data_IF_355447066923
#
_entry.id   IF_355447066923
#
_cell.length_a   1.000
_cell.length_b   1.000
_cell.length_c   1.000
_cell.angle_alpha   90.00
_cell.angle_beta   90.00
_cell.angle_gamma   90.00
#
_symmetry.space_group_name_H-M   'P 1'
#
loop_
_entity.id
_entity.type
_entity.pdbx_description
1 polymer ?
#
# COMPACT_ATOMS: atom_id res chain seq x y z
N UNK A 1 4.51 -32.60 -27.83
CA UNK A 1 4.07 -32.81 -25.71
C UNK A 1 3.05 -31.78 -25.66
N UNK A 2 1.71 -32.47 -26.11
CA UNK A 2 0.45 -31.49 -26.02
C UNK A 2 0.08 -30.95 -24.65
N UNK A 3 0.01 -30.08 -24.52
CA UNK A 3 -0.80 -28.98 -23.70
C UNK A 3 -2.30 -29.15 -23.75
N UNK A 4 -2.86 -30.23 -22.97
CA UNK A 4 -4.14 -30.10 -22.73
C UNK A 4 -4.64 -28.77 -22.60
N UNK A 5 -5.74 -28.47 -23.40
CA UNK A 5 -6.78 -27.18 -23.25
C UNK A 5 -7.43 -27.29 -22.25
N UNK A 6 -6.96 -26.46 -21.47
CA UNK A 6 -8.15 -26.45 -20.23
C UNK A 6 -7.97 -26.59 -18.53
N UNK A 7 -7.04 -26.26 -18.64
CA UNK A 7 -6.03 -26.04 -16.88
C UNK A 7 -5.81 -24.90 -16.84
N UNK A 8 -6.89 -24.04 -16.17
CA UNK A 8 -6.69 -23.14 -15.01
C UNK A 8 -5.27 -23.00 -14.29
N UNK A 9 -4.34 -22.29 -14.16
CA UNK A 9 -3.26 -22.65 -14.20
C UNK A 9 -3.35 -22.78 -12.17
N UNK A 10 -4.06 -22.20 -11.87
CA UNK A 10 -4.61 -21.28 -10.75
C UNK A 10 -5.98 -22.06 -10.58
N UNK A 11 -6.55 -22.72 -8.91
CA UNK A 11 -7.52 -22.11 -8.56
C UNK A 11 -8.27 -21.12 -7.86
N UNK A 12 -9.29 -20.86 -7.91
CA UNK A 12 -9.54 -19.33 -7.16
C UNK A 12 -10.38 -20.14 -5.88
N UNK A 13 -9.81 -19.82 -5.15
CA UNK A 13 -10.21 -20.44 -3.80
C UNK A 13 -11.11 -19.40 -3.03
N UNK A 14 -11.82 -19.89 -2.10
CA UNK A 14 -12.64 -18.85 -1.06
C UNK A 14 -11.50 -17.71 -0.43
N UNK A 15 -10.38 -18.00 -0.34
CA UNK A 15 -9.52 -17.58 0.41
C UNK A 15 -9.05 -16.16 -0.32
N UNK A 16 -8.74 -16.96 -1.82
CA UNK A 16 -8.07 -15.75 -3.10
C UNK A 16 -9.15 -14.78 -3.12
N UNK A 17 -10.85 -15.24 -3.05
CA UNK A 17 -11.90 -14.28 -3.24
C UNK A 17 -11.97 -13.15 -1.89
N UNK A 18 -11.47 -14.00 -1.36
CA UNK A 18 -11.92 -12.71 0.30
C UNK A 18 -10.47 -11.63 -0.06
N UNK A 19 -9.36 -12.01 -0.46
CA UNK A 19 -8.47 -11.09 -0.34
C UNK A 19 -8.84 -10.01 -1.71
N UNK A 20 -8.94 -10.90 -2.51
CA UNK A 20 -9.19 -9.91 -3.67
C UNK A 20 -10.36 -8.52 -3.46
N UNK A 21 -11.23 -8.75 -2.64
CA UNK A 21 -12.77 -8.43 -2.36
C UNK A 21 -11.51 -7.07 -0.93
N UNK A 22 -10.98 -7.56 -0.07
CA UNK A 22 -10.00 -6.63 0.24
C UNK A 22 -9.34 -5.52 -0.39
N UNK A 23 -8.61 -6.07 -1.19
CA UNK A 23 -7.55 -5.07 -2.45
C UNK A 23 -8.71 -4.22 -3.38
N UNK A 24 -10.12 -5.16 -3.50
CA UNK A 24 -10.50 -3.83 -4.09
C UNK A 24 -11.39 -2.86 -3.74
N UNK A 25 -11.93 -3.15 -2.24
CA UNK A 25 -12.66 -1.86 -1.17
C UNK A 25 -11.17 -1.03 -1.11
N UNK A 26 -9.90 -1.35 -0.92
CA UNK A 26 -9.27 -0.17 -0.10
C UNK A 26 -8.31 0.13 -0.81
N UNK A 27 -7.98 -0.05 -2.30
CA UNK A 27 -7.34 0.63 -3.03
C UNK A 27 -7.81 1.39 -4.60
N UNK A 28 -9.53 1.33 -4.08
CA UNK A 28 -9.94 2.56 -4.93
C UNK A 28 -9.89 3.51 -4.82
N UNK A 29 -9.48 4.37 -6.10
CA UNK A 29 -8.72 5.81 -5.67
C UNK A 29 -10.60 6.70 -6.32
N UNK A 30 -10.84 7.71 -5.95
CA UNK A 30 -11.47 8.16 -6.03
C UNK A 30 -11.29 9.00 -7.34
N UNK A 31 -11.80 9.31 -8.35
CA UNK A 31 -12.02 10.04 -9.85
C UNK A 31 -12.27 11.36 -9.43
N UNK A 32 -12.86 11.62 -8.53
CA UNK A 32 -12.33 13.25 -7.93
C UNK A 32 -11.69 14.13 -7.77
N UNK A 33 -10.82 13.26 -7.09
CA UNK A 33 -9.51 13.63 -6.68
C UNK A 33 -8.41 13.68 -7.37
N UNK A 34 -8.46 13.32 -8.43
CA UNK A 34 -7.66 13.45 -9.78
C UNK A 34 -8.03 14.70 -10.48
N UNK A 35 -9.35 15.81 -10.50
CA UNK A 35 -9.20 17.05 -11.00
C UNK A 35 -9.26 17.72 -9.77
N UNK A 36 -9.56 17.33 -8.37
CA UNK A 36 -9.18 18.79 -7.00
C UNK A 36 -7.43 18.36 -6.94
N UNK A 37 -7.06 17.66 -7.05
CA UNK A 37 -5.41 17.61 -7.51
C UNK A 37 -4.46 18.23 -8.35
N UNK A 38 -5.83 18.41 -9.43
CA UNK A 38 -4.93 18.54 -10.90
C UNK A 38 -3.80 17.73 -11.45
N UNK A 39 -4.08 16.07 -11.43
CA UNK A 39 -3.14 15.57 -11.53
C UNK A 39 -3.11 15.55 -13.37
N UNK A 40 -1.96 15.86 -13.68
CA UNK A 40 -1.16 16.24 -15.26
C UNK A 40 -0.52 14.74 -15.87
N UNK A 41 -0.40 14.82 -17.14
CA UNK A 41 -0.16 14.02 -17.27
C UNK A 41 1.48 14.69 -17.69
N UNK A 42 2.14 13.58 -17.41
CA UNK A 42 3.67 14.03 -17.61
C UNK A 42 4.09 14.37 -15.89
N UNK A 43 5.83 14.79 -16.28
CA UNK A 43 6.62 14.76 -15.20
C UNK A 43 7.03 16.28 -14.53
N UNK A 44 6.75 17.04 -15.95
CA UNK A 44 7.25 18.45 -15.12
C UNK A 44 6.55 19.67 -16.15
N UNK A 45 6.03 20.58 -15.36
CA UNK A 45 5.56 21.75 -16.15
C UNK A 45 6.30 22.28 -17.55
N UNK A 46 5.77 23.39 -17.87
CA UNK A 46 6.18 24.08 -19.02
C UNK A 46 7.68 25.37 -18.49
N UNK A 47 7.43 25.49 -16.85
CA UNK A 47 7.92 26.39 -15.96
C UNK A 47 9.52 25.30 -15.42
N UNK A 48 9.56 23.91 -16.20
CA UNK A 48 10.91 23.21 -15.18
C UNK A 48 10.38 22.50 -13.78
N UNK A 49 9.38 23.22 -13.12
CA UNK A 49 8.47 22.11 -11.80
C UNK A 49 8.09 21.19 -11.80
N UNK A 50 8.56 20.25 -11.39
CA UNK A 50 7.78 18.66 -11.36
C UNK A 50 6.14 19.14 -10.89
N UNK A 51 5.80 18.34 -11.38
CA UNK A 51 3.73 17.75 -11.43
C UNK A 51 3.48 17.15 -10.58
N UNK A 52 2.30 17.02 -9.87
CA UNK A 52 1.61 15.90 -9.85
C UNK A 52 1.02 14.63 -11.06
N UNK A 53 1.77 13.99 -10.97
CA UNK A 53 1.33 12.66 -12.34
C UNK A 53 0.70 11.69 -12.16
N UNK A 54 0.10 11.25 -10.42
CA UNK A 54 -0.71 10.50 -10.17
C UNK A 54 -0.79 10.30 -8.79
N UNK A 55 -1.99 9.85 -8.46
CA UNK A 55 -2.01 9.50 -7.02
C UNK A 55 -1.69 7.86 -6.63
N UNK A 56 -1.61 8.04 -4.99
CA UNK A 56 -1.37 6.78 -4.20
C UNK A 56 -2.10 6.83 -3.09
N UNK A 57 -2.53 5.70 -2.32
CA UNK A 57 -2.94 5.58 -1.22
C UNK A 57 -2.14 4.78 -0.28
N UNK A 58 -1.21 4.42 -1.14
CA UNK A 58 -0.35 3.07 0.05
C UNK A 58 0.67 3.80 0.62
N UNK A 59 1.48 4.21 -0.12
CA UNK A 59 2.55 5.67 0.76
C UNK A 59 2.56 7.13 0.74
N UNK A 60 3.00 7.54 1.73
CA UNK A 60 3.43 9.24 1.59
C UNK A 60 4.72 9.04 2.37
N UNK A 61 5.45 10.11 1.45
CA UNK A 61 6.89 10.93 1.78
C UNK A 61 6.35 12.40 2.20
N UNK A 62 6.66 12.59 3.64
CA UNK A 62 6.44 14.36 4.02
C UNK A 62 7.79 14.55 4.44
N UNK A 63 8.32 15.38 3.52
CA UNK A 63 9.48 16.18 3.92
C UNK A 63 9.34 17.78 3.61
N UNK A 64 8.20 18.42 3.58
CA UNK A 64 7.98 19.53 3.16
C UNK A 64 6.24 19.86 3.68
N UNK A 65 6.27 21.11 4.26
CA UNK A 65 4.88 21.55 4.66
C UNK A 65 4.20 22.90 4.14
N UNK A 66 3.42 23.70 3.77
CA UNK A 66 3.07 24.75 3.60
C UNK A 66 2.78 25.09 4.71
N UNK A 67 3.69 26.61 4.61
CA UNK A 67 3.33 27.45 6.01
C UNK A 67 3.05 28.77 4.91
N UNK A 68 1.76 29.68 5.50
CA UNK A 68 1.45 31.04 4.83
C UNK A 68 2.20 30.93 3.39
N UNK A 69 1.09 29.49 2.30
CA UNK A 69 1.41 29.07 1.19
C UNK A 69 2.49 29.36 1.27
N UNK A 70 3.74 29.29 1.40
CA UNK A 70 5.04 28.57 1.07
C UNK A 70 5.26 27.42 1.42
N UNK A 71 6.04 26.24 0.57
CA UNK A 71 6.73 25.13 0.83
C UNK A 71 8.10 25.48 2.04
N UNK A 72 7.84 25.22 3.41
CA UNK A 72 8.92 24.75 4.24
C UNK A 72 9.24 23.27 4.40
N UNK A 73 10.55 23.09 4.38
CA UNK A 73 10.76 21.82 4.65
C UNK A 73 10.89 21.73 6.16
N UNK A 74 10.45 19.89 6.56
CA UNK A 74 9.80 19.52 7.61
C UNK A 74 10.79 18.40 7.98
N UNK A 75 10.74 18.01 9.03
CA UNK A 75 11.37 16.56 9.73
C UNK A 75 10.70 15.18 8.50
N UNK A 76 11.44 14.86 7.78
CA UNK A 76 11.07 13.58 7.02
C UNK A 76 10.35 12.20 7.61
N UNK A 77 8.90 12.31 7.18
CA UNK A 77 8.15 11.14 7.72
C UNK A 77 7.68 10.14 6.41
N UNK A 78 7.76 8.77 6.90
CA UNK A 78 7.34 7.92 5.63
C UNK A 78 5.75 7.13 6.63
N UNK A 79 4.83 7.07 5.59
CA UNK A 79 3.38 6.82 5.78
C UNK A 79 3.21 5.40 5.17
N UNK A 80 2.81 4.80 5.69
CA UNK A 80 1.92 3.95 4.96
C UNK A 80 0.93 3.35 5.20
N UNK A 81 -0.25 3.25 4.64
CA UNK A 81 -1.69 3.54 4.90
C UNK A 81 -2.14 4.24 5.69
N UNK A 82 -1.47 5.47 5.73
CA UNK A 82 -1.62 6.40 6.95
C UNK A 82 -1.12 6.20 8.06
N UNK A 83 -0.12 5.26 8.15
CA UNK A 83 0.41 5.10 9.54
C UNK A 83 1.88 5.45 9.45
N UNK A 84 2.82 6.42 10.32
CA UNK A 84 3.90 6.56 10.50
C UNK A 84 4.57 5.23 10.87
N UNK A 85 5.67 5.15 10.04
CA UNK A 85 6.45 4.23 10.41
C UNK A 85 7.57 3.58 11.50
N UNK A 86 7.40 4.83 12.29
CA UNK A 86 7.93 4.57 13.72
C UNK A 86 6.99 4.10 14.40
N UNK A 87 5.89 4.58 14.22
CA UNK A 87 4.63 3.48 15.33
C UNK A 87 4.55 1.98 15.11
N UNK A 88 4.34 1.63 13.70
CA UNK A 88 4.54 0.56 12.95
C UNK A 88 5.79 -0.35 13.58
N UNK A 89 6.59 0.51 13.48
CA UNK A 89 8.29 -0.56 13.93
C UNK A 89 8.24 -0.37 15.55
N UNK A 90 7.75 0.69 16.31
CA UNK A 90 7.30 0.50 17.47
C UNK A 90 6.39 -0.79 18.03
N UNK A 91 5.54 -0.77 17.52
CA UNK A 91 4.38 -2.10 17.67
C UNK A 91 5.14 -3.69 17.51
N UNK A 92 5.84 -3.27 16.38
CA UNK A 92 6.48 -4.68 16.17
C UNK A 92 7.56 -4.88 17.49
N UNK A 93 8.24 -3.96 17.96
CA UNK A 93 9.50 -4.27 18.81
C UNK A 93 8.68 -4.93 20.15
N UNK A 94 7.48 -3.85 20.50
CA UNK A 94 6.65 -4.24 21.09
C UNK A 94 6.06 -5.31 21.38
N UNK A 95 5.89 -6.04 20.10
CA UNK A 95 5.11 -7.37 20.27
C UNK A 95 6.02 -8.47 20.13
N UNK A 96 7.57 -7.86 20.24
CA UNK A 96 8.56 -9.26 19.90
C UNK A 96 8.49 -10.16 18.89
N UNK A 97 8.36 -9.40 17.41
CA UNK A 97 8.20 -10.07 16.38
C UNK A 97 8.63 -9.14 14.98
N UNK A 98 8.89 -9.59 13.63
CA UNK A 98 9.49 -9.39 13.01
C UNK A 98 7.80 -8.79 11.86
N UNK A 99 8.09 -7.62 11.80
CA UNK A 99 6.99 -6.99 11.25
C UNK A 99 6.28 -7.36 9.79
N UNK A 100 7.28 -8.18 9.26
CA UNK A 100 7.25 -7.91 7.61
C UNK A 100 5.86 -7.91 7.26
N UNK A 101 5.25 -9.64 7.95
CA UNK A 101 3.67 -9.78 7.14
C UNK A 101 2.98 -9.08 7.30
N UNK A 102 2.77 -8.28 8.88
CA UNK A 102 1.73 -7.26 9.11
C UNK A 102 2.03 -6.15 8.00
N UNK A 103 3.54 -5.63 7.69
CA UNK A 103 3.67 -5.04 7.05
C UNK A 103 3.06 -5.03 5.30
N UNK A 104 3.37 -6.25 5.08
CA UNK A 104 2.67 -6.87 3.95
C UNK A 104 1.69 -6.52 3.90
N UNK A 105 0.76 -7.31 4.34
CA UNK A 105 -1.00 -7.02 4.85
C UNK A 105 -1.21 -5.95 4.60
N UNK A 106 -0.65 -4.86 5.51
CA UNK A 106 -1.35 -3.57 5.38
C UNK A 106 -1.21 -2.83 3.61
N UNK A 107 0.11 -3.10 3.49
CA UNK A 107 0.30 -2.10 1.92
C UNK A 107 -0.33 -3.09 0.89
N UNK A 108 -0.99 -4.16 1.12
CA UNK A 108 -1.49 -5.08 0.20
C UNK A 108 -3.21 -4.98 -0.08
N UNK A 109 -3.74 -4.32 2.08
CA UNK A 109 -5.00 -4.64 1.66
C UNK A 109 -5.57 -3.20 2.59
N UNK A 110 -4.64 -2.44 2.83
CA UNK A 110 -4.96 -1.40 3.45
C UNK A 110 -5.64 -0.92 4.92
N UNK A 111 -5.15 -2.43 5.78
CA UNK A 111 -5.63 -2.44 7.03
C UNK A 111 -4.55 -2.76 7.87
N UNK A 112 -4.71 -2.56 9.12
CA UNK A 112 -3.68 -3.58 9.96
C UNK A 112 -4.52 -4.95 10.34
N UNK A 113 -3.63 -6.28 10.12
CA UNK A 113 -4.84 -7.69 10.98
C UNK A 113 -4.57 -7.26 12.01
N UNK A 114 -5.88 -7.72 12.33
CA UNK A 114 -5.62 -8.95 13.66
C UNK A 114 -5.27 -10.38 13.88
N UNK A 115 -4.95 -10.89 14.87
CA UNK A 115 -4.53 -11.81 14.75
C UNK A 115 -4.43 -13.17 13.80
N UNK A 116 -5.85 -12.96 14.02
CA UNK A 116 -6.54 -14.23 12.77
C UNK A 116 -6.35 -13.83 11.77
N UNK A 117 -6.67 -12.87 11.20
CA UNK A 117 -5.93 -12.32 9.90
C UNK A 117 -4.77 -12.58 9.31
N UNK A 118 -4.44 -12.17 10.36
CA UNK A 118 -2.29 -12.36 10.35
C UNK A 118 -2.10 -13.44 9.92
N UNK A 119 -2.64 -14.97 10.96
CA UNK A 119 -2.36 -16.20 10.79
C UNK A 119 -2.73 -16.43 9.57
N UNK A 120 -4.12 -16.34 9.22
CA UNK A 120 -4.72 -16.74 7.97
C UNK A 120 -3.69 -16.57 6.72
N UNK A 121 -3.13 -14.93 6.80
CA UNK A 121 -2.40 -14.14 5.72
C UNK A 121 -1.26 -14.84 5.64
N UNK A 122 -0.33 -15.82 6.56
CA UNK A 122 1.00 -16.32 6.91
C UNK A 122 0.94 -17.75 6.31
N UNK A 123 -0.11 -18.54 6.50
CA UNK A 123 -0.37 -19.69 6.15
C UNK A 123 -0.33 -19.18 4.89
N UNK A 124 -1.00 -18.90 3.94
CA UNK A 124 -1.09 -18.52 2.64
C UNK A 124 -0.29 -18.23 1.84
N UNK A 125 1.05 -16.82 2.45
CA UNK A 125 1.88 -17.08 1.80
C UNK A 125 2.90 -17.96 1.62
N UNK A 126 2.63 -18.83 2.60
CA UNK A 126 3.84 -19.86 3.36
C UNK A 126 4.90 -19.09 3.94
N UNK A 127 5.68 -19.80 4.56
CA UNK A 127 6.76 -20.07 5.03
C UNK A 127 7.86 -20.20 4.36
N UNK A 128 9.02 -19.48 3.80
CA UNK A 128 10.12 -19.58 3.53
C UNK A 128 11.02 -21.11 4.54
N UNK A 129 11.18 -21.84 3.52
CA UNK A 129 11.58 -23.26 3.78
C UNK A 129 13.23 -22.68 3.86
N UNK A 130 13.81 -22.56 4.77
CA UNK A 130 15.60 -22.25 4.74
C UNK A 130 15.95 -23.53 5.05
#
# INVERSE_FOLDING_TARGET
>A
MDRKEGQTLFEVTPEISHFAELCEKNNAIDKELYTKYEVKRGLRDLNGKGVLAGLTNISDVCASKIVDGKSVPCEGNLYYRGYNIKDLVRGFLEADHPGFEETAYLLLFGELPNKAQLEEFQNKIGRAHV
#
